data_IF_055949798430
#
_entry.id   IF_055949798430
#
_cell.length_a   1.000
_cell.length_b   1.000
_cell.length_c   1.000
_cell.angle_alpha   90.00
_cell.angle_beta   90.00
_cell.angle_gamma   90.00
#
_symmetry.space_group_name_H-M   'P 1'
#
loop_
_entity.id
_entity.type
_entity.pdbx_description
1 polymer ?
#
# COMPACT_ATOMS: atom_id res chain seq x y z
N UNK A 1 18.61 4.57 26.76
CA UNK A 1 17.47 3.55 27.66
C UNK A 1 16.13 4.51 27.11
N UNK A 2 15.74 6.13 27.92
CA UNK A 2 14.47 6.43 27.26
C UNK A 2 14.44 6.44 26.36
N UNK A 3 15.93 7.05 25.22
CA UNK A 3 16.24 7.03 23.79
C UNK A 3 15.44 6.22 23.19
N UNK A 4 16.23 4.96 23.18
CA UNK A 4 16.25 3.43 22.86
C UNK A 4 14.61 3.26 22.66
N UNK A 5 14.01 3.38 23.48
CA UNK A 5 12.40 3.16 23.50
C UNK A 5 11.74 3.48 22.78
N UNK A 6 11.66 4.79 22.59
CA UNK A 6 11.37 6.06 21.72
C UNK A 6 11.70 5.99 20.07
N UNK A 7 12.66 5.00 20.13
CA UNK A 7 13.41 4.69 18.52
C UNK A 7 12.67 3.57 18.16
N UNK A 8 12.89 2.70 18.94
CA UNK A 8 12.16 1.28 18.56
C UNK A 8 10.71 1.35 18.43
N UNK A 9 10.03 2.15 19.62
CA UNK A 9 8.84 2.75 19.23
C UNK A 9 8.24 3.38 17.73
N UNK A 10 9.25 4.30 17.34
CA UNK A 10 9.14 5.11 16.23
C UNK A 10 9.25 3.81 15.21
N UNK A 11 10.07 3.09 15.34
CA UNK A 11 10.19 2.16 14.32
C UNK A 11 9.08 1.42 14.09
N UNK A 12 8.73 1.00 15.02
CA UNK A 12 7.55 -0.28 14.87
C UNK A 12 6.40 0.62 14.78
N UNK A 13 6.42 1.63 15.14
CA UNK A 13 4.75 2.35 14.93
C UNK A 13 5.07 2.29 13.16
N UNK A 14 6.19 3.25 12.34
CA UNK A 14 6.26 3.09 11.37
C UNK A 14 6.52 1.65 10.57
N UNK A 15 6.73 0.68 10.85
CA UNK A 15 6.51 -0.66 10.30
C UNK A 15 5.03 -0.79 10.25
N UNK A 16 3.90 -1.00 10.96
CA UNK A 16 2.72 -0.49 11.04
C UNK A 16 1.70 -0.04 10.01
N UNK A 17 2.14 1.58 9.84
CA UNK A 17 2.12 2.13 9.20
C UNK A 17 2.50 1.54 7.63
N UNK A 18 3.66 1.19 7.27
CA UNK A 18 4.07 0.92 5.72
C UNK A 18 2.91 -0.54 5.89
N UNK A 19 2.89 -1.35 6.71
CA UNK A 19 2.34 -2.46 6.70
C UNK A 19 1.32 -2.10 5.98
N UNK A 20 0.42 -1.62 6.50
CA UNK A 20 -1.26 -0.94 6.03
C UNK A 20 -1.74 -0.24 5.13
N UNK A 21 0.01 0.07 4.60
CA UNK A 21 0.04 1.14 3.23
C UNK A 21 0.03 0.09 2.30
N UNK A 22 0.61 -0.91 3.04
CA UNK A 22 1.17 -2.36 1.44
C UNK A 22 -0.05 -2.95 1.34
N UNK A 23 -1.31 -3.44 2.33
CA UNK A 23 -2.22 -4.09 1.70
C UNK A 23 -3.66 -2.80 1.71
N UNK A 24 -3.36 -1.86 1.48
CA UNK A 24 -4.62 -0.71 1.02
C UNK A 24 -3.90 -0.75 -0.12
N UNK A 25 -2.38 -0.61 -0.70
CA UNK A 25 -2.46 -0.72 -1.75
C UNK A 25 -2.77 -2.17 -3.21
N UNK A 26 -2.80 -3.20 -2.44
CA UNK A 26 -3.74 -4.38 -3.23
C UNK A 26 -5.05 -3.91 -3.42
N UNK A 27 -5.45 -3.04 -2.57
CA UNK A 27 -6.94 -3.23 -2.52
C UNK A 27 -7.33 -2.26 -4.47
N UNK A 28 -8.29 -2.82 -5.35
CA UNK A 28 -8.44 -2.35 -6.84
C UNK A 28 -9.43 -1.28 -6.40
N UNK A 29 -8.94 -0.10 -6.94
CA UNK A 29 -10.14 0.71 -6.81
C UNK A 29 -10.71 1.11 -8.07
N UNK A 30 -10.91 0.50 -9.24
CA UNK A 30 -10.90 0.27 -10.63
C UNK A 30 -10.50 1.44 -11.73
N UNK A 31 -9.43 2.00 -10.65
CA UNK A 31 -8.24 2.95 -11.66
C UNK A 31 -7.06 1.97 -11.99
N UNK A 32 -6.71 2.49 -12.87
CA UNK A 32 -5.61 2.20 -14.02
C UNK A 32 -4.22 2.24 -12.72
N UNK A 33 -3.58 1.24 -12.36
CA UNK A 33 -2.53 1.32 -12.08
C UNK A 33 -1.52 0.22 -12.77
N UNK A 34 -0.23 0.95 -13.16
CA UNK A 34 0.79 0.21 -13.94
C UNK A 34 1.76 -1.22 -13.27
N UNK A 35 1.55 -0.91 -11.88
CA UNK A 35 2.06 -1.86 -11.27
C UNK A 35 1.45 -3.55 -11.17
N UNK A 36 0.17 -3.09 -11.54
CA UNK A 36 -0.54 -4.69 -11.58
C UNK A 36 -0.39 -5.31 -13.12
N UNK A 37 0.57 -5.09 -14.20
CA UNK A 37 1.00 -5.70 -15.00
C UNK A 37 2.34 -5.35 -15.04
N UNK A 38 3.26 -4.52 -14.50
CA UNK A 38 4.62 -4.35 -14.40
C UNK A 38 5.32 -5.86 -13.90
N UNK A 39 4.99 -6.40 -12.98
CA UNK A 39 5.43 -7.72 -12.09
C UNK A 39 5.05 -9.01 -13.16
N UNK A 40 4.43 -8.93 -14.08
CA UNK A 40 3.87 -10.03 -15.15
C UNK A 40 5.32 -10.60 -15.68
N UNK A 41 5.46 -11.83 -15.65
CA UNK A 41 6.26 -12.32 -16.03
C UNK A 41 6.48 -12.92 -17.47
N UNK A 42 7.29 -12.76 -18.61
CA UNK A 42 6.95 -13.17 -20.14
C UNK A 42 7.95 -13.73 -20.14
N UNK A 43 7.90 -14.97 -21.21
CA UNK A 43 9.24 -15.86 -21.77
C UNK A 43 9.37 -15.21 -23.04
N UNK A 44 10.31 -14.23 -22.76
CA UNK A 44 11.55 -13.80 -23.65
C UNK A 44 12.87 -14.64 -24.39
N UNK A 45 12.99 -15.14 -25.27
CA UNK A 45 14.06 -15.73 -25.28
C UNK A 45 14.18 -17.26 -24.60
N UNK A 46 13.19 -17.49 -23.83
CA UNK A 46 13.74 -18.73 -23.27
C UNK A 46 14.05 -18.25 -21.40
N UNK A 47 14.11 -16.95 -21.21
CA UNK A 47 14.25 -15.95 -20.16
C UNK A 47 12.83 -15.53 -19.87
N UNK A 48 12.30 -15.83 -18.14
CA UNK A 48 11.00 -15.16 -17.55
C UNK A 48 11.32 -13.36 -17.33
N UNK A 49 11.17 -12.71 -18.18
CA UNK A 49 11.68 -11.45 -17.85
C UNK A 49 10.57 -10.62 -17.29
N UNK A 50 10.11 -9.70 -16.22
CA UNK A 50 9.25 -8.59 -16.56
C UNK A 50 9.26 -8.03 -17.34
N UNK A 51 7.58 -7.63 -17.11
CA UNK A 51 7.16 -7.04 -18.46
C UNK A 51 7.25 -5.77 -18.72
N UNK A 52 7.93 -4.78 -17.40
CA UNK A 52 8.24 -3.24 -17.20
C UNK A 52 9.78 -3.40 -17.98
N UNK A 53 10.45 -4.66 -18.53
CA UNK A 53 11.99 -4.39 -18.74
C UNK A 53 11.65 -4.79 -20.55
N UNK A 54 10.36 -5.19 -20.57
CA UNK A 54 9.74 -6.05 -22.59
C UNK A 54 9.22 -4.36 -22.98
N UNK A 55 8.90 -3.42 -22.11
CA UNK A 55 7.82 -2.48 -22.42
C UNK A 55 8.09 -0.95 -21.74
N UNK A 56 7.45 -0.24 -22.64
CA UNK A 56 6.69 1.34 -21.64
C UNK A 56 5.30 0.99 -21.51
N UNK A 57 5.10 1.15 -20.11
CA UNK A 57 3.74 1.22 -19.46
C UNK A 57 3.01 2.80 -19.03
N UNK A 58 2.14 2.61 -19.61
CA UNK A 58 1.53 4.17 -19.64
C UNK A 58 0.47 4.25 -19.14
N UNK A 59 -0.21 4.85 -18.54
CA UNK A 59 -1.78 5.20 -17.71
C UNK A 59 -2.53 6.37 -18.55
N UNK A 60 -2.52 6.71 -19.89
CA UNK A 60 -3.13 8.05 -20.66
C UNK A 60 -4.43 8.16 -20.25
N UNK A 61 -5.36 7.62 -19.61
CA UNK A 61 -6.46 7.51 -18.73
C UNK A 61 -6.50 6.84 -17.65
N UNK A 62 -7.69 7.14 -16.64
CA UNK A 62 -7.92 6.78 -14.95
C UNK A 62 -8.51 5.14 -15.34
N UNK A 63 -8.91 4.81 -16.16
CA UNK A 63 -8.91 3.19 -16.59
C UNK A 63 -8.39 2.86 -17.77
N UNK A 64 -7.84 3.05 -18.22
CA UNK A 64 -6.84 2.53 -19.48
C UNK A 64 -5.64 2.36 -19.01
N UNK A 65 -5.21 1.40 -19.13
CA UNK A 65 -3.72 0.85 -19.29
C UNK A 65 -3.13 0.89 -20.49
N UNK A 66 -1.98 0.71 -20.84
CA UNK A 66 -1.21 1.22 -22.14
C UNK A 66 0.04 0.23 -22.22
N UNK A 67 0.21 -0.25 -22.90
CA UNK A 67 1.70 -1.11 -23.18
C UNK A 67 2.07 -0.98 -24.14
N UNK A 68 3.37 -1.07 -24.35
CA UNK A 68 4.26 -0.29 -25.52
C UNK A 68 5.23 -1.22 -25.39
N UNK A 69 5.40 -2.33 -26.22
CA UNK A 69 6.28 -3.39 -26.39
C UNK A 69 7.64 -2.86 -26.65
N UNK A 70 8.91 -3.04 -26.62
CA UNK A 70 10.01 -2.86 -27.40
C UNK A 70 10.38 -3.21 -29.03
N UNK A 71 9.56 -4.87 -28.41
CA UNK A 71 9.57 -5.95 -29.48
C UNK A 71 8.25 -6.07 -29.92
N UNK A 72 7.74 -5.98 -31.38
CA UNK A 72 6.45 -6.14 -31.36
C UNK A 72 6.16 -7.95 -31.29
N UNK A 73 6.93 -9.09 -31.80
CA UNK A 73 7.26 -10.51 -31.55
C UNK A 73 6.75 -10.53 -30.59
N UNK A 74 6.90 -9.82 -28.98
CA UNK A 74 6.24 -10.54 -27.86
C UNK A 74 4.59 -9.79 -27.57
N UNK A 75 4.40 -9.41 -28.18
CA UNK A 75 2.72 -8.96 -27.91
C UNK A 75 1.89 -10.12 -27.62
N UNK A 76 1.88 -10.87 -28.31
CA UNK A 76 0.84 -12.47 -28.48
C UNK A 76 1.11 -12.98 -26.49
N UNK A 77 2.94 -13.32 -26.64
CA UNK A 77 2.85 -13.56 -25.25
C UNK A 77 2.33 -12.78 -23.68
N UNK A 78 2.48 -11.59 -23.92
CA UNK A 78 1.83 -10.04 -23.28
C UNK A 78 0.54 -10.48 -23.05
N UNK A 79 -0.43 -10.63 -24.28
CA UNK A 79 -1.68 -10.87 -24.06
C UNK A 79 -2.04 -12.19 -23.44
N UNK A 80 -1.64 -12.96 -23.80
CA UNK A 80 -1.76 -14.45 -22.95
C UNK A 80 -1.14 -14.31 -21.47
N UNK A 81 -0.34 -13.68 -21.44
CA UNK A 81 0.03 -13.71 -19.73
C UNK A 81 -0.77 -12.88 -19.03
N UNK A 82 -1.25 -11.36 -19.77
CA UNK A 82 -2.07 -10.94 -19.26
C UNK A 82 -3.73 -11.16 -18.96
N UNK A 83 -3.87 -12.50 -20.34
CA UNK A 83 -5.27 -13.66 -19.91
C UNK A 83 -5.02 -14.22 -18.78
N UNK A 84 -3.95 -14.55 -18.87
CA UNK A 84 -3.51 -16.20 -17.94
C UNK A 84 -3.82 -15.37 -16.31
N UNK A 85 -3.30 -14.15 -16.27
CA UNK A 85 -3.43 -13.65 -15.44
C UNK A 85 -4.46 -13.75 -14.03
N UNK A 86 -4.96 -13.66 -12.96
CA UNK A 86 -6.03 -13.66 -12.04
C UNK A 86 -6.43 -12.35 -12.10
N UNK A 87 -5.72 -11.39 -13.28
CA UNK A 87 -6.22 -10.32 -13.01
C UNK A 87 -7.89 -9.58 -13.33
N UNK A 88 -8.36 -10.72 -14.28
CA UNK A 88 -9.48 -10.11 -14.79
C UNK A 88 -9.36 -9.45 -16.03
N UNK A 89 -8.58 -8.88 -16.52
CA UNK A 89 -8.07 -7.54 -17.64
C UNK A 89 -8.13 -8.78 -18.95
N UNK A 90 -9.01 -7.55 -19.59
CA UNK A 90 -9.04 -8.49 -21.35
C UNK A 90 -8.24 -6.87 -22.21
N UNK A 91 -6.64 -7.67 -22.47
CA UNK A 91 -6.29 -6.76 -23.20
C UNK A 91 -6.85 -6.81 -24.53
N UNK A 92 -6.78 -5.42 -25.42
CA UNK A 92 -6.84 -5.16 -27.09
C UNK A 92 -5.75 -4.69 -27.56
N UNK A 93 -5.00 -5.51 -28.68
CA UNK A 93 -3.95 -4.99 -29.43
C UNK A 93 -4.30 -4.09 -30.73
N UNK A 94 -3.68 -3.49 -30.98
CA UNK A 94 -3.60 -2.95 -32.42
C UNK A 94 -2.63 -2.81 -33.28
N UNK A 95 -1.71 -4.00 -33.19
CA UNK A 95 -0.70 -4.15 -33.59
C UNK A 95 0.16 -3.43 -33.48
N UNK A 96 0.75 -2.45 -32.70
CA UNK A 96 1.77 -1.22 -31.90
C UNK A 96 1.19 -1.34 -30.15
N UNK A 97 0.31 -1.24 -30.62
CA UNK A 97 0.29 -0.91 -28.57
C UNK A 97 -0.81 -1.78 -28.10
N UNK A 98 -0.70 -2.34 -26.89
CA UNK A 98 -1.87 -3.09 -26.39
C UNK A 98 -2.87 -2.16 -24.80
N UNK A 99 -3.81 -2.10 -24.92
CA UNK A 99 -5.02 -1.89 -24.56
C UNK A 99 -5.40 -2.43 -23.63
N UNK A 100 -5.33 -1.85 -22.33
CA UNK A 100 -5.62 -2.74 -21.56
C UNK A 100 -7.12 -2.00 -20.68
N UNK A 101 -8.47 -2.21 -20.87
CA UNK A 101 -9.35 -1.40 -20.38
C UNK A 101 -9.73 -1.61 -18.81
N UNK A 102 -9.89 -0.99 -17.94
CA UNK A 102 -10.22 -1.79 -16.48
C UNK A 102 -11.42 -1.39 -16.21
N UNK A 103 -12.34 -2.18 -15.95
CA UNK A 103 -13.39 -2.27 -16.43
C UNK A 103 -14.24 -1.53 -14.61
N UNK A 104 -15.29 -0.71 -14.78
CA UNK A 104 -15.73 0.16 -13.50
C UNK A 104 -15.99 -0.38 -12.18
N UNK A 105 -15.91 -0.69 -11.23
CA UNK A 105 -16.46 -1.06 -9.75
C UNK A 105 -17.91 -0.59 -10.37
N UNK A 106 -19.00 -1.33 -9.80
CA UNK A 106 -20.25 -1.71 -9.10
C UNK A 106 -20.12 -0.70 -7.83
N UNK A 107 -21.38 -0.04 -7.43
CA UNK A 107 -21.36 0.55 -6.70
C UNK A 107 -21.77 0.07 -5.43
N UNK A 108 -22.03 -1.46 -5.11
CA UNK A 108 -22.34 -2.40 -4.22
C UNK A 108 -20.71 -2.74 -3.85
N UNK A 109 -20.04 -3.19 -4.76
CA UNK A 109 -18.62 -3.34 -4.79
C UNK A 109 -17.70 -2.12 -4.10
N UNK A 110 -18.09 -0.87 -4.52
CA UNK A 110 -17.31 0.04 -4.23
C UNK A 110 -17.34 0.49 -2.44
N UNK A 111 -18.84 0.12 -1.97
CA UNK A 111 -18.90 0.43 -0.62
C UNK A 111 -18.29 -1.05 0.13
N UNK A 112 -18.37 -2.25 -0.44
CA UNK A 112 -17.53 -3.30 0.57
C UNK A 112 -15.88 -3.20 0.08
N UNK A 113 -15.46 -2.62 -0.74
CA UNK A 113 -14.21 -2.04 -0.83
C UNK A 113 -13.87 -0.64 0.34
N UNK A 114 -14.67 0.00 0.36
CA UNK A 114 -14.83 1.29 2.08
C UNK A 114 -14.77 0.62 3.22
N UNK A 115 -15.76 -0.35 3.34
CA UNK A 115 -15.89 -1.02 4.50
C UNK A 115 -14.35 -1.77 4.52
N UNK A 116 -14.21 -2.83 3.71
CA UNK A 116 -12.76 -3.07 4.15
C UNK A 116 -11.61 -2.27 4.07
N UNK A 117 -11.68 -1.01 3.45
CA UNK A 117 -10.12 -0.15 3.84
C UNK A 117 -10.13 0.48 5.58
N UNK A 118 -11.49 0.69 5.92
CA UNK A 118 -11.81 1.07 7.09
C UNK A 118 -11.35 0.01 7.86
N UNK A 119 -11.56 -0.98 7.99
CA UNK A 119 -11.41 -2.59 8.60
C UNK A 119 -9.67 -2.30 8.35
N UNK A 120 -8.85 -2.40 7.53
CA UNK A 120 -7.78 -2.03 7.48
C UNK A 120 -7.17 -1.57 7.86
N UNK A 121 -7.41 0.17 7.85
CA UNK A 121 -6.91 0.71 8.77
C UNK A 121 -6.96 1.06 10.46
N UNK A 122 -8.62 0.86 10.84
CA UNK A 122 -8.57 0.13 12.22
C UNK A 122 -7.59 -0.60 12.97
N UNK A 123 -7.23 -2.22 12.16
CA UNK A 123 -6.66 -2.71 12.48
C UNK A 123 -4.89 -2.32 12.50
N UNK A 124 -4.54 -1.40 11.56
CA UNK A 124 -3.07 -0.18 12.07
C UNK A 124 -3.16 0.39 12.73
N UNK A 125 -4.22 1.27 13.38
CA UNK A 125 -4.60 1.99 14.02
C UNK A 125 -4.58 1.22 16.09
N UNK A 126 -4.64 -0.09 15.57
CA UNK A 126 -4.79 -0.89 17.09
C UNK A 126 -3.37 -1.31 16.95
N UNK A 127 -2.59 -1.65 16.07
CA UNK A 127 -0.60 -1.88 15.72
C UNK A 127 -0.35 -0.74 16.46
N UNK A 128 -0.54 0.57 16.04
CA UNK A 128 0.18 1.34 16.77
C UNK A 128 -0.45 2.09 18.33
N UNK A 129 -1.17 2.13 18.71
CA UNK A 129 -2.07 1.99 19.75
C UNK A 129 -1.38 0.91 20.77
N UNK A 130 -1.01 -0.28 20.46
CA UNK A 130 -0.50 -1.57 20.98
C UNK A 130 1.10 -1.05 21.30
N UNK A 131 1.65 -0.97 20.44
CA UNK A 131 3.06 -0.50 20.46
C UNK A 131 3.22 0.79 21.46
N UNK A 132 2.20 1.69 20.93
CA UNK A 132 2.40 3.13 22.30
C UNK A 132 2.14 2.37 23.66
N UNK A 133 1.53 1.33 23.98
CA UNK A 133 1.10 0.92 25.00
C UNK A 133 2.59 0.29 25.94
N UNK A 134 3.32 -0.84 24.60
CA UNK A 134 4.61 -1.23 24.99
C UNK A 134 5.13 -0.57 25.96
N UNK A 135 5.29 0.86 25.12
CA UNK A 135 6.89 1.66 25.42
C UNK A 135 6.91 2.40 26.47
N UNK A 136 5.15 2.74 26.70
CA UNK A 136 4.57 3.29 27.85
C UNK A 136 5.54 2.08 29.25
N UNK A 137 4.71 1.57 28.78
CA UNK A 137 4.95 0.37 30.05
C UNK A 137 6.22 -0.17 30.44
N UNK A 138 7.27 0.21 29.40
CA UNK A 138 8.95 -0.07 29.56
C UNK A 138 9.17 0.98 30.26
N UNK A 139 9.06 2.26 29.71
CA UNK A 139 9.28 3.52 30.57
C UNK A 139 8.56 3.87 31.89
N UNK A 140 8.18 3.25 32.24
CA UNK A 140 7.35 3.26 33.67
C UNK A 140 8.21 2.01 34.57
N UNK A 141 8.42 0.99 34.27
CA UNK A 141 9.49 0.26 34.36
C UNK A 141 10.97 0.34 34.93
N UNK A 142 11.45 1.38 33.64
CA UNK A 142 12.30 1.96 34.40
C UNK A 142 12.26 2.65 35.20
N UNK A 143 11.32 3.34 35.91
CA UNK A 143 11.18 4.42 36.81
C UNK A 143 11.43 3.74 37.79
N UNK A 144 11.12 2.38 38.27
CA UNK A 144 11.34 1.30 39.57
C UNK A 144 12.88 1.18 39.47
N UNK A 145 13.61 1.08 38.55
CA UNK A 145 14.97 0.48 38.67
C UNK A 145 15.67 1.54 38.91
N UNK A 146 15.51 2.72 37.63
CA UNK A 146 16.42 3.67 37.39
C UNK A 146 16.20 4.81 38.07
N UNK A 147 15.64 5.57 39.33
CA UNK A 147 15.18 6.16 40.18
C UNK A 147 15.39 7.66 39.25
N UNK A 148 14.26 7.43 37.89
CA UNK A 148 13.84 8.68 36.97
C UNK A 148 13.23 9.24 37.32
N UNK A 149 13.18 11.04 37.30
CA UNK A 149 12.27 11.72 37.63
C UNK A 149 10.65 11.62 37.16
N UNK A 150 9.63 12.18 37.87
CA UNK A 150 8.42 12.30 37.40
C UNK A 150 8.02 12.92 36.51
N UNK A 151 8.80 14.36 36.16
CA UNK A 151 8.61 14.77 34.98
C UNK A 151 9.28 14.36 33.80
N UNK A 152 10.72 13.75 34.21
CA UNK A 152 11.31 12.98 32.51
C UNK A 152 10.15 11.90 32.25
N UNK A 153 9.49 11.29 32.86
CA UNK A 153 8.61 9.71 32.19
C UNK A 153 7.80 10.60 31.78
N UNK A 154 6.68 11.72 32.25
CA UNK A 154 6.05 12.72 31.58
C UNK A 154 6.22 13.28 30.61
N UNK A 155 7.29 13.68 30.36
CA UNK A 155 7.79 14.18 29.16
C UNK A 155 8.06 13.17 28.39
N UNK A 156 8.34 11.89 28.58
CA UNK A 156 8.57 11.26 27.57
C UNK A 156 7.29 10.58 26.99
N UNK A 157 6.32 9.94 28.05
CA UNK A 157 4.99 9.44 27.89
C UNK A 157 4.14 10.41 26.93
N UNK A 158 4.59 12.20 27.18
CA UNK A 158 3.76 13.15 26.45
C UNK A 158 4.80 12.93 24.63
N UNK A 159 5.74 12.60 24.47
CA UNK A 159 6.45 12.43 23.35
C UNK A 159 6.24 11.21 22.76
N UNK A 160 5.77 9.79 23.44
CA UNK A 160 5.08 9.23 22.43
C UNK A 160 3.60 9.28 22.34
N UNK A 161 3.11 9.64 22.85
CA UNK A 161 1.76 10.15 22.43
C UNK A 161 1.42 11.17 21.25
N UNK A 162 2.53 12.45 21.09
CA UNK A 162 2.61 12.88 20.11
C UNK A 162 3.02 12.22 19.02
N UNK A 163 3.84 11.42 19.08
CA UNK A 163 4.49 10.22 18.02
C UNK A 163 3.15 9.36 17.44
N UNK A 164 2.68 8.74 18.33
CA UNK A 164 1.21 7.93 18.80
C UNK A 164 0.39 9.05 16.96
N UNK A 165 0.09 10.14 17.58
CA UNK A 165 -0.96 11.02 16.68
C UNK A 165 -0.82 11.09 15.43
N UNK A 166 0.87 11.61 15.46
CA UNK A 166 1.51 12.02 14.31
C UNK A 166 0.92 10.24 13.06
N UNK A 167 1.34 9.51 13.53
CA UNK A 167 0.81 8.31 12.99
C UNK A 167 -0.31 7.68 12.66
N UNK A 168 -1.39 7.93 13.62
CA UNK A 168 -2.86 7.53 13.56
C UNK A 168 -3.34 8.81 12.64
N UNK A 169 -2.97 9.90 12.06
CA UNK A 169 -3.24 11.25 11.66
C UNK A 169 -2.87 10.58 10.09
N UNK A 170 -1.15 10.11 9.65
CA UNK A 170 -0.66 9.50 8.73
C UNK A 170 -1.98 8.60 7.69
N UNK A 171 -2.32 7.55 8.92
CA UNK A 171 -3.26 6.74 8.57
C UNK A 171 -4.39 7.20 8.29
N UNK A 172 -5.47 8.07 8.75
CA UNK A 172 -6.60 8.83 8.44
C UNK A 172 -6.78 9.26 7.28
N UNK A 173 -5.10 10.20 6.84
CA UNK A 173 -4.91 11.22 5.56
C UNK A 173 -4.57 9.91 4.34
N UNK A 174 -4.45 8.26 4.26
CA UNK A 174 -4.08 7.29 3.47
C UNK A 174 -5.85 6.56 3.44
N UNK A 175 -6.53 6.15 4.38
CA UNK A 175 -8.26 6.46 4.31
C UNK A 175 -8.91 7.04 3.51
N UNK A 176 -9.06 8.70 3.58
CA UNK A 176 -9.61 9.46 3.46
C UNK A 176 -8.89 9.72 1.60
N UNK A 177 -7.74 9.49 1.37
CA UNK A 177 -7.44 9.59 -0.28
C UNK A 177 -7.65 8.29 -1.07
N UNK A 178 -7.57 7.29 -0.20
CA UNK A 178 -8.23 6.08 -0.48
C UNK A 178 -9.99 5.60 -1.11
N UNK A 179 -10.36 6.22 0.03
CA UNK A 179 -11.92 6.70 -0.22
C UNK A 179 -12.00 7.24 -1.34
N UNK A 180 -11.79 8.98 -1.24
CA UNK A 180 -11.69 9.85 -2.57
C UNK A 180 -11.41 8.86 -4.02
N UNK A 181 -10.30 8.12 -4.07
CA UNK A 181 -10.20 7.18 -4.98
C UNK A 181 -11.29 6.18 -5.44
N UNK A 182 -11.78 5.24 -4.73
CA UNK A 182 -13.39 4.66 -4.70
C UNK A 182 -14.46 5.12 -4.85
N UNK A 183 -14.58 6.43 -4.86
CA UNK A 183 -15.59 7.24 -5.07
C UNK A 183 -15.49 7.68 -6.64
N UNK A 184 -14.32 8.42 -6.71
CA UNK A 184 -14.17 8.99 -7.90
C UNK A 184 -14.21 8.05 -9.20
N UNK A 185 -15.43 8.49 -9.88
CA UNK A 185 -15.60 7.73 -11.50
C UNK A 185 -15.04 8.06 -12.56
#
# INVERSE_FOLDING_TARGET
MIKDITDDAIHRMDQAVNHTRMEMNKVRTGRANPELVETLRISYYGTLTPLNQLSTISVPEPRLITIHPFDKSVMPDIEKVIMESNLGLTPNNNGEVIHIPIPPLSEERRRDLTKYVHQLIEEGRIAVRNVRRDAIHHIRDLQKDDHLSEDEIKRSETKIQDITDGHIKTMNDMMENKEKELMKV
#
